data_IF_583628706350
#
_entry.id   IF_583628706350
#
_cell.length_a   1.000
_cell.length_b   1.000
_cell.length_c   1.000
_cell.angle_alpha   90.00
_cell.angle_beta   90.00
_cell.angle_gamma   90.00
#
_symmetry.space_group_name_H-M   'P 1'
#
loop_
_entity.id
_entity.type
_entity.pdbx_description
1 polymer ?
#
# COMPACT_ATOMS: atom_id res chain seq x y z
N UNK A 1 7.52 -15.20 -24.28
CA UNK A 1 8.09 -14.04 -23.12
C UNK A 1 6.85 -13.41 -22.05
N UNK A 2 6.92 -14.25 -21.21
CA UNK A 2 5.24 -14.15 -20.03
C UNK A 2 5.62 -12.29 -19.85
N UNK A 3 4.46 -11.36 -20.30
CA UNK A 3 4.64 -10.34 -19.57
C UNK A 3 4.16 -9.79 -18.09
N UNK A 4 5.09 -9.19 -17.51
CA UNK A 4 5.01 -8.74 -16.11
C UNK A 4 4.03 -8.49 -15.83
N UNK A 5 3.03 -7.74 -16.75
CA UNK A 5 2.01 -7.19 -16.81
C UNK A 5 0.82 -8.61 -16.43
N UNK A 6 1.15 -9.33 -17.27
CA UNK A 6 0.02 -10.50 -16.82
C UNK A 6 0.94 -11.19 -15.32
N UNK A 7 1.60 -11.48 -15.19
CA UNK A 7 1.94 -11.94 -14.16
C UNK A 7 1.93 -10.91 -12.39
N UNK A 8 1.72 -9.89 -12.83
CA UNK A 8 1.33 -9.03 -11.74
C UNK A 8 -0.35 -9.17 -11.44
N UNK A 9 -1.19 -8.76 -12.68
CA UNK A 9 -2.47 -9.46 -12.48
C UNK A 9 -2.70 -10.39 -12.13
N UNK A 10 -1.96 -11.94 -12.79
CA UNK A 10 -2.18 -12.84 -12.13
C UNK A 10 -2.20 -12.88 -10.43
N UNK A 11 -1.28 -12.26 -9.88
CA UNK A 11 -0.67 -11.99 -8.40
C UNK A 11 -1.32 -11.45 -8.03
N UNK A 12 -2.19 -10.17 -8.42
CA UNK A 12 -3.34 -9.42 -8.34
C UNK A 12 -4.79 -9.88 -7.95
N UNK A 13 -4.96 -11.09 -9.22
CA UNK A 13 -6.07 -11.71 -9.07
C UNK A 13 -6.60 -13.36 -7.70
N UNK A 14 -4.68 -13.46 -7.84
CA UNK A 14 -4.76 -14.28 -6.47
C UNK A 14 -4.72 -14.04 -5.18
N UNK A 15 -4.32 -12.52 -5.04
CA UNK A 15 -4.91 -11.65 -3.93
C UNK A 15 -6.21 -11.11 -3.40
N UNK A 16 -6.65 -11.46 -4.67
CA UNK A 16 -8.42 -10.53 -4.62
C UNK A 16 -9.37 -12.18 -4.08
N UNK A 17 -8.70 -13.19 -3.80
CA UNK A 17 -9.69 -13.62 -3.51
C UNK A 17 -9.10 -13.99 -1.65
N UNK A 18 -8.29 -12.87 -0.90
CA UNK A 18 -7.72 -13.31 0.22
C UNK A 18 -8.79 -11.79 1.10
N UNK A 19 -9.22 -10.84 0.16
CA UNK A 19 -10.09 -9.90 0.75
C UNK A 19 -10.95 -9.54 1.84
N UNK A 20 -11.49 -11.05 1.80
CA UNK A 20 -12.80 -11.20 3.40
C UNK A 20 -11.74 -10.85 5.06
N UNK A 21 -10.32 -11.25 4.70
CA UNK A 21 -9.33 -10.93 6.36
C UNK A 21 -8.78 -9.52 6.05
N UNK A 22 -9.08 -8.35 6.05
CA UNK A 22 -8.50 -7.55 5.85
C UNK A 22 -7.82 -6.57 6.79
N UNK A 23 -7.86 -7.07 8.14
CA UNK A 23 -7.10 -6.90 9.38
C UNK A 23 -5.83 -7.89 9.77
N UNK A 24 -5.74 -8.32 9.26
CA UNK A 24 -4.91 -10.04 9.69
C UNK A 24 -3.83 -10.48 9.08
N UNK A 25 -3.21 -9.89 7.84
CA UNK A 25 -2.25 -10.04 7.22
C UNK A 25 -0.82 -9.64 7.76
N UNK A 26 -0.26 -10.44 8.51
CA UNK A 26 1.15 -10.18 9.13
C UNK A 26 1.92 -9.87 8.77
N UNK A 27 2.13 -9.20 7.59
CA UNK A 27 2.98 -8.70 6.97
C UNK A 27 2.18 -7.45 6.02
N UNK A 28 1.42 -7.00 6.24
CA UNK A 28 0.59 -6.12 5.21
C UNK A 28 0.76 -4.53 6.24
N UNK A 29 0.87 -3.65 5.14
CA UNK A 29 1.70 -1.83 5.77
C UNK A 29 0.79 -1.80 6.56
N UNK A 30 -0.38 -1.94 6.94
CA UNK A 30 -1.45 -1.44 7.85
C UNK A 30 -1.20 -2.00 9.53
N UNK A 31 -0.94 -3.12 9.20
CA UNK A 31 -0.28 -4.38 10.38
C UNK A 31 1.08 -3.72 10.81
N UNK A 32 2.01 -3.76 9.93
CA UNK A 32 3.43 -2.97 10.39
C UNK A 32 3.27 -1.37 11.05
N UNK A 33 2.19 -0.25 10.29
CA UNK A 33 2.31 0.96 10.66
C UNK A 33 1.01 1.03 12.19
N UNK A 34 0.70 -0.15 12.43
CA UNK A 34 -0.38 -0.37 13.43
C UNK A 34 0.54 -0.22 14.87
N UNK A 35 1.42 -1.81 14.44
CA UNK A 35 2.40 -2.19 15.51
C UNK A 35 3.20 -1.26 15.57
N UNK A 36 4.13 -0.42 14.82
CA UNK A 36 5.06 0.51 15.55
C UNK A 36 4.47 2.15 15.93
N UNK A 37 3.30 2.64 15.38
CA UNK A 37 2.94 3.80 15.49
C UNK A 37 1.30 3.83 16.08
N UNK A 38 0.93 2.46 16.48
CA UNK A 38 -0.83 2.88 16.69
C UNK A 38 -1.19 3.51 16.08
N UNK A 39 -1.54 3.63 14.28
CA UNK A 39 -1.78 4.48 13.98
C UNK A 39 -2.67 3.37 12.59
N UNK A 40 -4.13 3.67 12.28
CA UNK A 40 -4.20 3.34 10.70
C UNK A 40 -4.34 4.34 9.60
N UNK A 41 -3.98 3.59 8.63
CA UNK A 41 -3.96 3.98 7.01
C UNK A 41 -5.01 4.12 6.83
N UNK A 42 -5.65 5.22 5.86
CA UNK A 42 -6.41 5.42 4.97
C UNK A 42 -6.59 3.65 3.90
N UNK A 43 -8.07 3.29 4.04
CA UNK A 43 -8.05 1.77 2.71
C UNK A 43 -8.86 2.64 1.68
N UNK A 44 -9.74 3.71 2.06
CA UNK A 44 -10.74 4.22 1.32
C UNK A 44 -10.66 3.49 -0.48
N UNK A 45 -9.15 3.95 -1.42
CA UNK A 45 -9.07 3.88 -2.14
C UNK A 45 -8.13 2.26 -2.38
N UNK A 46 -7.97 1.44 -1.60
CA UNK A 46 -7.30 -0.13 -1.80
C UNK A 46 -8.21 -0.96 -2.79
N UNK A 47 -9.49 -0.41 -2.93
CA UNK A 47 -10.12 -1.51 -4.10
C UNK A 47 -10.81 -0.99 -5.38
N UNK A 48 -10.00 0.68 -5.50
CA UNK A 48 -10.13 1.25 -6.37
C UNK A 48 -9.55 0.63 -7.63
N UNK A 49 -10.60 1.00 -8.90
CA UNK A 49 -9.82 0.91 -9.95
C UNK A 49 -8.52 1.49 -10.50
N UNK A 50 -7.40 0.82 -10.42
CA UNK A 50 -6.32 1.43 -10.94
C UNK A 50 -5.37 1.75 -11.90
N UNK A 51 -6.04 0.66 -13.07
CA UNK A 51 -6.48 0.19 -14.82
C UNK A 51 -6.31 1.34 -15.51
N UNK A 52 -7.35 2.41 -14.67
CA UNK A 52 -7.50 3.71 -15.92
C UNK A 52 -6.49 4.77 -15.70
N UNK A 53 -5.22 4.94 -16.52
CA UNK A 53 -4.09 5.22 -16.57
C UNK A 53 -4.44 6.91 -16.74
N UNK A 54 -4.16 7.93 -15.69
CA UNK A 54 -3.70 9.36 -15.47
C UNK A 54 -3.58 10.22 -16.50
N UNK A 55 -3.53 8.82 -18.01
CA UNK A 55 -3.29 9.52 -19.57
C UNK A 55 -3.88 10.15 -19.96
N UNK A 56 -5.48 9.79 -20.21
CA UNK A 56 -6.14 10.55 -21.23
C UNK A 56 -7.25 11.45 -20.80
N UNK A 57 -8.01 11.40 -19.72
CA UNK A 57 -9.36 12.51 -19.16
C UNK A 57 -8.71 13.75 -18.30
N UNK A 58 -9.77 14.86 -18.51
CA UNK A 58 -9.51 16.08 -17.82
C UNK A 58 -9.64 15.37 -16.30
N UNK A 59 -8.95 16.30 -15.62
CA UNK A 59 -8.46 15.93 -14.13
C UNK A 59 -10.00 15.92 -12.95
N UNK A 60 -9.75 14.85 -12.50
CA UNK A 60 -11.28 14.54 -11.70
C UNK A 60 -10.75 14.54 -10.16
N UNK A 61 -11.72 15.21 -9.43
CA UNK A 61 -11.31 15.60 -8.00
C UNK A 61 -11.25 14.32 -7.32
N UNK A 62 -11.72 13.14 -7.59
CA UNK A 62 -11.65 11.54 -7.28
C UNK A 62 -10.48 10.97 -7.55
N UNK A 63 -9.58 11.67 -8.74
CA UNK A 63 -8.25 11.86 -8.31
C UNK A 63 -7.14 12.20 -7.38
N UNK A 64 -7.46 13.56 -6.82
CA UNK A 64 -6.90 13.56 -6.09
C UNK A 64 -6.74 12.51 -4.65
N UNK A 65 -8.00 12.26 -4.59
CA UNK A 65 -7.62 10.97 -3.23
C UNK A 65 -7.03 9.70 -3.46
N UNK A 66 -7.19 9.47 -4.84
CA UNK A 66 -6.26 8.13 -5.58
C UNK A 66 -5.01 8.49 -5.29
N UNK A 67 -4.52 9.52 -5.97
CA UNK A 67 -3.10 10.43 -5.91
C UNK A 67 -2.54 10.28 -3.86
N UNK A 68 -3.26 10.85 -3.44
CA UNK A 68 -3.21 11.35 -1.71
C UNK A 68 -3.02 10.12 -0.73
N UNK A 69 -3.81 8.98 -1.62
CA UNK A 69 -3.29 7.90 -1.02
C UNK A 69 -2.45 6.77 -1.39
N UNK A 70 -1.97 7.08 -3.07
CA UNK A 70 -0.60 6.50 -2.98
C UNK A 70 0.41 6.83 -2.30
N UNK A 71 0.74 8.15 -2.77
CA UNK A 71 1.20 9.22 -1.62
C UNK A 71 1.36 8.87 -0.02
N UNK A 72 0.27 8.55 0.86
CA UNK A 72 0.03 8.19 1.81
C UNK A 72 0.82 6.75 2.05
N UNK A 73 0.60 5.60 1.18
CA UNK A 73 1.08 4.28 1.42
C UNK A 73 3.12 4.44 1.09
N UNK A 74 3.34 5.08 0.25
CA UNK A 74 4.94 5.61 0.23
C UNK A 74 5.53 5.95 1.62
N UNK A 75 4.82 7.09 1.98
CA UNK A 75 5.13 7.68 3.21
C UNK A 75 5.24 6.85 4.22
N UNK A 76 4.07 6.32 4.46
CA UNK A 76 4.25 5.23 5.74
C UNK A 76 5.51 3.92 5.31
N UNK A 77 5.99 3.50 4.29
CA UNK A 77 6.76 2.90 4.36
C UNK A 77 8.17 3.35 4.45
N UNK A 78 8.33 4.68 4.26
CA UNK A 78 9.23 5.44 4.33
C UNK A 78 9.74 5.66 5.97
N UNK A 79 8.79 5.89 6.53
CA UNK A 79 8.47 6.61 7.90
C UNK A 79 8.86 4.82 8.78
N UNK A 80 8.49 3.94 8.36
CA UNK A 80 8.44 2.44 8.96
C UNK A 80 10.14 2.48 8.47
N UNK A 81 10.99 1.87 7.58
CA UNK A 81 12.24 1.97 7.27
C UNK A 81 13.15 3.13 8.45
N UNK A 82 12.77 4.30 8.50
CA UNK A 82 13.41 4.97 8.90
C UNK A 82 13.64 4.40 10.57
N UNK A 83 12.32 4.19 11.06
CA UNK A 83 12.16 3.92 12.58
C UNK A 83 13.14 2.25 12.63
N UNK A 84 12.94 1.59 11.72
CA UNK A 84 13.46 0.23 11.84
C UNK A 84 14.71 0.55 12.20
N UNK A 85 15.38 1.24 11.14
CA UNK A 85 17.15 1.33 11.18
C UNK A 85 17.63 2.04 12.60
N UNK A 86 16.78 3.12 13.33
CA UNK A 86 17.36 3.49 14.84
C UNK A 86 17.00 2.09 15.99
N UNK A 87 15.83 1.22 15.35
CA UNK A 87 15.68 0.74 16.02
C UNK A 87 16.66 -0.67 16.24
N UNK A 88 16.98 -1.28 15.54
CA UNK A 88 18.44 -1.93 15.12
C UNK A 88 19.56 -1.20 15.77
N UNK A 89 19.74 -0.01 15.29
CA UNK A 89 20.98 0.71 16.21
C UNK A 89 20.86 0.41 17.47
N UNK A 90 20.01 0.93 18.18
CA UNK A 90 19.51 0.79 19.63
C UNK A 90 19.45 -0.62 20.48
N UNK A 91 19.57 -1.46 19.57
CA UNK A 91 19.55 -2.92 20.05
C UNK A 91 21.25 -3.25 20.12
N UNK A 92 22.49 -2.95 19.39
CA UNK A 92 23.34 -3.38 19.48
C UNK A 92 24.08 -2.98 20.39
N UNK A 93 23.95 -2.24 21.19
CA UNK A 93 25.11 -1.25 22.17
C UNK A 93 24.40 -1.89 23.46
#
# INVERSE_FOLDING_TARGET
MIDIQDKFKAWHFKQVGFYETGHHHPWGLQNAIYKVYNEFLDKSQQLNTWSQGLYRRPYHPKFKSMIDYAVYDCLSVTKLAVTMKQLTVSKAI
#
